data_IF_147457004389
#
_entry.id   IF_147457004389
#
_cell.length_a   1.000
_cell.length_b   1.000
_cell.length_c   1.000
_cell.angle_alpha   90.00
_cell.angle_beta   90.00
_cell.angle_gamma   90.00
#
_symmetry.space_group_name_H-M   'P 1'
#
loop_
_entity.id
_entity.type
_entity.pdbx_description
1 polymer ?
#
# COMPACT_ATOMS: atom_id res chain seq x y z
N UNK A 1 -10.63 4.08 -17.29
CA UNK A 1 -9.20 3.40 -17.45
C UNK A 1 -9.81 1.78 -16.44
N UNK A 2 -9.54 0.79 -17.31
CA UNK A 2 -9.62 -0.41 -16.50
C UNK A 2 -8.44 -1.24 -16.17
N UNK A 3 -7.89 -1.71 -15.28
CA UNK A 3 -6.65 -2.12 -14.74
C UNK A 3 -7.51 -3.69 -14.34
N UNK A 4 -7.24 -4.85 -14.69
CA UNK A 4 -7.15 -6.21 -14.59
C UNK A 4 -6.42 -6.95 -13.99
N UNK A 5 -6.45 -7.64 -12.59
CA UNK A 5 -6.16 -8.34 -12.01
C UNK A 5 -6.36 -9.43 -11.42
N UNK A 6 -5.66 -10.52 -12.10
CA UNK A 6 -5.71 -11.88 -11.43
C UNK A 6 -6.11 -11.97 -9.85
N UNK A 7 -6.95 -12.79 -9.61
CA UNK A 7 -7.40 -12.86 -8.47
C UNK A 7 -5.94 -13.29 -7.49
N UNK A 8 -5.14 -13.84 -7.61
CA UNK A 8 -3.93 -14.42 -7.11
C UNK A 8 -2.54 -13.44 -7.34
N UNK A 9 -2.96 -11.96 -7.28
CA UNK A 9 -1.28 -11.37 -7.55
C UNK A 9 -0.85 -10.60 -6.16
N UNK A 10 0.30 -10.15 -6.80
CA UNK A 10 0.68 -9.22 -6.15
C UNK A 10 0.63 -8.08 -6.21
N UNK A 11 0.37 -6.44 -6.09
CA UNK A 11 0.02 -5.95 -6.74
C UNK A 11 1.45 -4.27 -5.73
N UNK A 12 2.15 -4.04 -6.67
CA UNK A 12 2.97 -2.76 -5.81
C UNK A 12 2.66 -1.17 -6.47
N UNK A 13 2.16 -0.83 -5.35
CA UNK A 13 2.02 0.74 -5.62
C UNK A 13 3.42 1.47 -5.89
N UNK A 14 3.81 2.30 -6.95
CA UNK A 14 4.99 3.12 -7.19
C UNK A 14 4.50 4.39 -7.33
N UNK A 15 5.19 5.29 -6.64
CA UNK A 15 5.43 6.57 -6.53
C UNK A 15 6.27 7.13 -5.09
N UNK A 16 6.06 8.66 -5.22
CA UNK A 16 6.88 9.61 -4.64
C UNK A 16 5.82 9.54 -3.52
N UNK A 17 6.73 9.95 -1.79
CA UNK A 17 5.85 10.66 -0.91
C UNK A 17 4.58 11.42 -1.60
N UNK A 18 3.44 10.95 -0.76
CA UNK A 18 2.19 11.98 -1.07
C UNK A 18 1.36 12.02 -2.94
N UNK A 19 1.85 10.59 -3.35
CA UNK A 19 1.75 10.38 -4.74
C UNK A 19 -0.16 9.95 -4.41
N UNK A 20 -0.61 9.67 -3.27
CA UNK A 20 -1.69 8.76 -3.03
C UNK A 20 -1.97 7.58 -3.01
N UNK A 21 -0.65 6.84 -3.13
CA UNK A 21 -0.59 5.16 -2.49
C UNK A 21 -1.80 4.88 -1.66
N UNK A 22 -1.56 5.36 -0.55
CA UNK A 22 -2.31 4.79 0.74
C UNK A 22 -4.02 4.90 0.48
N UNK A 23 -4.38 6.16 -0.07
CA UNK A 23 -5.47 6.63 -0.36
C UNK A 23 -6.14 5.33 -1.63
N UNK A 24 -5.40 5.19 -2.46
CA UNK A 24 -5.97 4.30 -3.52
C UNK A 24 -5.81 2.93 -3.31
N UNK A 25 -5.01 2.24 -2.99
CA UNK A 25 -5.13 1.05 -2.01
C UNK A 25 -6.20 0.82 -0.99
N UNK A 26 -6.52 2.01 0.02
CA UNK A 26 -7.72 1.71 0.96
C UNK A 26 -9.07 1.97 0.37
N UNK A 27 -8.98 2.46 -0.97
CA UNK A 27 -10.32 2.59 -1.67
C UNK A 27 -10.97 1.17 -3.07
N UNK A 28 -9.37 0.50 -3.06
CA UNK A 28 -9.68 -0.64 -3.93
C UNK A 28 -9.23 -2.25 -3.36
N UNK A 29 -8.56 -2.24 -2.56
CA UNK A 29 -8.45 -3.47 -1.42
C UNK A 29 -9.08 -3.38 0.05
N UNK A 30 -9.02 -4.56 0.11
CA UNK A 30 -8.99 -5.06 1.78
C UNK A 30 -8.22 -4.29 2.64
N UNK A 31 -8.55 -4.16 3.71
CA UNK A 31 -7.15 -3.48 4.63
C UNK A 31 -6.07 -4.40 4.84
N UNK A 32 -6.83 -5.85 4.96
CA UNK A 32 -6.48 -7.07 5.27
C UNK A 32 -5.38 -7.08 3.92
N UNK A 33 -5.61 -7.09 2.73
CA UNK A 33 -4.90 -7.26 1.36
C UNK A 33 -3.62 -6.22 1.10
N UNK A 34 -3.64 -5.14 2.22
CA UNK A 34 -2.73 -3.93 1.96
C UNK A 34 -1.40 -3.78 2.74
N UNK A 35 -0.59 -4.18 2.02
CA UNK A 35 0.99 -4.48 2.95
C UNK A 35 1.69 -2.80 3.01
N UNK A 36 2.00 -2.02 3.89
CA UNK A 36 2.62 -1.09 4.29
C UNK A 36 3.84 -1.20 4.57
N UNK A 37 4.79 -0.27 3.82
CA UNK A 37 6.23 -0.48 4.46
C UNK A 37 6.70 0.74 5.52
N UNK A 38 5.95 1.81 5.07
CA UNK A 38 5.29 2.81 6.79
C UNK A 38 4.78 2.20 7.77
N UNK A 39 3.52 1.43 8.11
CA UNK A 39 3.34 0.69 8.77
C UNK A 39 4.21 -0.32 9.48
N UNK A 40 4.63 -1.21 8.22
CA UNK A 40 5.78 -1.88 8.88
C UNK A 40 6.96 -0.98 9.73
N UNK A 41 7.30 -0.46 9.04
CA UNK A 41 8.14 0.32 10.01
C UNK A 41 8.14 0.78 11.71
N UNK A 42 7.19 1.45 11.50
CA UNK A 42 5.84 1.93 13.13
C UNK A 42 6.41 0.58 14.08
N UNK A 43 6.23 -0.57 13.39
CA UNK A 43 6.31 -1.65 14.14
C UNK A 43 7.16 -2.38 14.57
N UNK A 44 8.45 -1.64 13.99
CA UNK A 44 9.66 -2.29 14.34
C UNK A 44 10.76 -1.34 14.99
N UNK A 45 10.31 0.23 14.13
CA UNK A 45 11.25 1.32 15.22
C UNK A 45 10.13 2.22 15.90
N UNK A 46 9.10 2.40 16.67
CA UNK A 46 8.25 3.42 16.59
C UNK A 46 8.39 4.68 16.33
N UNK A 47 8.68 4.35 14.95
CA UNK A 47 8.79 5.58 14.39
C UNK A 47 8.62 5.14 12.46
N UNK A 48 7.37 6.21 11.73
CA UNK A 48 7.19 6.09 10.95
C UNK A 48 7.99 6.46 9.72
N UNK A 49 8.92 8.07 10.24
CA UNK A 49 9.71 8.53 9.49
C UNK A 49 11.10 7.77 8.82
N UNK A 50 11.56 7.12 9.34
CA UNK A 50 12.97 6.47 8.99
C UNK A 50 13.12 5.87 8.02
#
# INVERSE_FOLDING_TARGET
>A
MQLRVPDASLVVLVGPSGAGKTTFAAKYFRPTEVISSDRCRELVSDDEND
#
